data_IF_648322352619
#
_entry.id   IF_648322352619
#
_cell.length_a   1.000
_cell.length_b   1.000
_cell.length_c   1.000
_cell.angle_alpha   90.00
_cell.angle_beta   90.00
_cell.angle_gamma   90.00
#
_symmetry.space_group_name_H-M   'P 1'
#
loop_
_entity.id
_entity.type
_entity.pdbx_description
1 polymer ?
#
# COMPACT_ATOMS: atom_id res chain seq x y z
N UNK A 1 10.99 -10.49 18.99
CA UNK A 1 9.45 -10.17 18.18
C UNK A 1 9.21 -8.42 19.05
N UNK A 2 9.62 -7.31 17.54
CA UNK A 2 9.61 -6.09 17.87
C UNK A 2 8.26 -6.11 16.64
N UNK A 3 7.63 -4.73 17.66
CA UNK A 3 6.25 -4.50 16.43
C UNK A 3 5.99 -3.26 16.32
N UNK A 4 6.14 -2.11 14.95
CA UNK A 4 5.95 -1.00 14.93
C UNK A 4 4.67 -0.70 13.97
N UNK A 5 4.27 0.42 14.61
CA UNK A 5 3.02 0.83 13.37
C UNK A 5 3.04 2.47 13.28
N UNK A 6 3.90 2.48 12.15
CA UNK A 6 3.75 3.48 11.30
C UNK A 6 2.30 4.63 10.84
N UNK A 7 1.44 5.72 11.07
CA UNK A 7 0.71 6.66 10.12
C UNK A 7 1.51 6.89 9.42
N UNK A 8 1.34 6.63 7.88
CA UNK A 8 1.90 7.62 7.08
C UNK A 8 0.19 8.60 6.08
N UNK A 9 -0.57 8.73 7.05
CA UNK A 9 -1.63 9.55 6.72
C UNK A 9 -2.80 9.23 6.25
N UNK A 10 -4.02 10.07 6.18
CA UNK A 10 -5.33 9.29 6.15
C UNK A 10 -5.97 7.76 6.55
N UNK A 11 -6.14 6.41 5.74
CA UNK A 11 -6.22 5.40 6.30
C UNK A 11 -4.53 4.40 6.10
N UNK A 12 -3.66 5.15 5.99
CA UNK A 12 -2.46 4.48 5.55
C UNK A 12 -1.55 4.62 6.85
N UNK A 13 -1.21 3.24 7.36
CA UNK A 13 -0.72 2.51 8.10
C UNK A 13 0.90 1.56 7.30
N UNK A 14 1.29 1.53 8.21
CA UNK A 14 3.20 0.52 8.38
C UNK A 14 3.19 -0.25 8.87
N UNK A 15 2.77 -1.32 9.45
CA UNK A 15 2.43 -2.73 10.77
C UNK A 15 4.28 -3.26 10.14
N UNK A 16 4.92 -2.93 11.21
CA UNK A 16 6.24 -3.80 11.00
C UNK A 16 6.11 -5.12 12.35
N UNK A 17 6.39 -6.81 12.14
CA UNK A 17 6.50 -7.66 12.94
C UNK A 17 7.59 -8.40 12.69
N UNK A 18 8.31 -8.34 13.42
CA UNK A 18 10.23 -8.80 13.18
C UNK A 18 10.62 -7.81 12.01
N UNK A 19 10.76 -9.16 11.00
CA UNK A 19 10.79 -8.90 9.33
C UNK A 19 9.69 -8.88 8.23
N UNK A 20 8.31 -9.08 8.91
CA UNK A 20 7.04 -8.84 8.16
C UNK A 20 6.68 -7.17 7.95
N UNK A 21 6.50 -7.45 6.97
CA UNK A 21 6.36 -5.71 6.31
C UNK A 21 4.78 -5.60 5.89
N UNK A 22 3.77 -5.21 6.48
CA UNK A 22 2.24 -4.85 5.99
C UNK A 22 1.92 -3.22 5.72
N UNK A 23 1.41 -3.19 4.28
CA UNK A 23 0.96 -1.79 3.68
C UNK A 23 -0.80 -2.17 4.81
N UNK A 24 -1.11 -1.21 5.32
CA UNK A 24 -2.96 -0.97 5.54
C UNK A 24 -3.06 0.54 4.37
N UNK A 25 -3.83 -0.04 3.12
CA UNK A 25 -4.22 1.27 2.43
C UNK A 25 -2.33 1.74 1.94
N UNK A 26 -2.78 2.69 0.84
CA UNK A 26 -1.53 2.95 0.29
C UNK A 26 -1.25 4.49 -0.34
N UNK A 27 -2.37 5.43 0.18
CA UNK A 27 -2.15 6.77 0.22
C UNK A 27 -1.25 7.37 0.97
N UNK A 28 -0.14 7.63 0.38
CA UNK A 28 0.98 8.28 0.93
C UNK A 28 1.54 9.74 0.20
N UNK A 29 1.14 9.96 -1.37
CA UNK A 29 1.40 10.40 -2.12
C UNK A 29 -0.08 11.37 -2.28
N UNK A 30 -0.29 12.28 -1.01
CA UNK A 30 -1.43 12.97 -0.98
C UNK A 30 -1.76 14.03 -1.55
N UNK A 31 -2.53 14.44 -1.51
CA UNK A 31 -3.01 15.89 -2.30
C UNK A 31 -2.27 17.03 -1.59
N UNK A 32 -1.88 18.36 -2.12
CA UNK A 32 -1.15 19.49 -1.87
C UNK A 32 -1.91 19.52 -0.44
N UNK A 33 -2.59 19.99 0.01
CA UNK A 33 -3.38 20.36 1.33
C UNK A 33 -2.69 19.75 2.20
N UNK A 34 -2.35 18.40 1.97
CA UNK A 34 -2.28 17.37 3.79
C UNK A 34 -0.75 17.32 3.57
N UNK A 35 0.02 17.66 4.62
CA UNK A 35 0.87 17.70 5.15
C UNK A 35 1.67 16.64 4.91
N UNK A 36 2.89 16.78 4.62
CA UNK A 36 3.71 15.55 4.11
C UNK A 36 4.35 14.33 5.24
N UNK A 37 3.98 13.11 4.90
CA UNK A 37 4.44 12.02 5.83
C UNK A 37 5.96 11.85 5.75
N UNK A 38 6.86 12.59 5.08
CA UNK A 38 8.52 12.04 4.98
C UNK A 38 8.62 10.42 4.24
N UNK A 39 8.10 10.29 3.24
CA UNK A 39 8.07 9.23 2.43
C UNK A 39 7.10 9.52 1.33
N UNK A 40 7.37 8.81 -0.42
CA UNK A 40 6.57 8.92 -1.28
C UNK A 40 6.70 7.42 -1.81
N UNK A 41 5.19 6.96 -2.28
CA UNK A 41 4.83 5.34 -2.35
C UNK A 41 6.06 5.21 -3.34
N UNK A 42 6.82 5.77 -4.35
CA UNK A 42 7.95 5.09 -4.84
C UNK A 42 9.21 5.16 -4.09
N UNK A 43 9.53 5.31 -2.83
CA UNK A 43 10.24 5.31 -1.62
C UNK A 43 9.98 3.98 -1.21
N UNK A 44 9.37 3.27 -1.27
CA UNK A 44 8.69 1.65 -0.14
C UNK A 44 9.62 1.06 -1.04
N UNK A 45 10.67 0.25 -0.70
CA UNK A 45 11.88 -0.56 -1.37
C UNK A 45 11.22 -1.87 -0.60
N UNK A 46 10.19 -2.01 0.32
CA UNK A 46 10.32 -3.57 1.30
C UNK A 46 8.97 -3.32 1.81
N UNK A 47 8.11 -4.76 1.52
CA UNK A 47 6.52 -4.73 1.47
C UNK A 47 6.79 -6.06 1.84
N UNK A 48 5.65 -6.93 2.17
CA UNK A 48 5.32 -7.95 1.97
C UNK A 48 4.13 -8.39 1.26
N UNK A 49 3.14 -7.65 1.98
CA UNK A 49 1.22 -7.42 1.81
C UNK A 49 1.20 -5.94 1.92
N UNK A 50 0.04 -5.79 1.08
CA UNK A 50 -0.60 -4.30 1.12
C UNK A 50 -1.91 -4.97 1.10
N UNK A 51 -2.73 -4.45 2.03
CA UNK A 51 -4.22 -4.40 2.54
C UNK A 51 -4.82 -3.64 2.15
N UNK A 52 -6.04 -3.57 0.83
CA UNK A 52 -6.77 -2.67 0.87
C UNK A 52 -8.05 -2.51 1.19
N UNK A 53 -8.45 -1.58 1.98
CA UNK A 53 -9.71 -1.67 2.89
C UNK A 53 -10.77 -1.78 2.00
N UNK A 54 -10.88 -0.65 1.14
CA UNK A 54 -11.83 -0.47 -0.44
C UNK A 54 -10.92 0.12 -1.11
N UNK A 55 -11.74 0.38 -2.37
CA UNK A 55 -11.00 0.92 -4.19
C UNK A 55 -11.34 2.34 -4.12
N UNK A 56 -11.37 3.34 -3.07
CA UNK A 56 -11.54 4.81 -3.38
C UNK A 56 -9.75 5.32 -3.04
N UNK A 57 -9.88 6.40 -3.63
CA UNK A 57 -8.51 6.62 -4.24
C UNK A 57 -7.54 6.95 -2.45
N UNK A 58 -8.19 7.28 -1.81
CA UNK A 58 -7.93 7.81 -0.48
C UNK A 58 -6.98 6.52 0.13
N UNK A 59 -7.47 5.03 -0.54
CA UNK A 59 -6.85 3.97 0.33
C UNK A 59 -6.14 3.34 -0.87
N UNK A 60 -6.47 3.19 -2.01
CA UNK A 60 -5.76 2.39 -3.05
C UNK A 60 -4.45 2.99 -3.98
N UNK A 61 -4.40 4.05 -3.90
CA UNK A 61 -3.73 5.16 -4.96
C UNK A 61 -2.24 4.86 -4.13
N UNK A 62 -1.51 4.11 -4.94
CA UNK A 62 0.13 4.74 -4.85
C UNK A 62 0.17 2.75 -4.44
N UNK A 63 -0.53 1.62 -4.20
CA UNK A 63 -0.63 0.44 -3.92
C UNK A 63 -0.10 -0.23 -5.16
N UNK A 64 -0.20 -0.14 -6.40
CA UNK A 64 0.49 -0.28 -7.60
C UNK A 64 1.72 0.00 -7.86
N UNK A 65 2.26 1.19 -7.40
CA UNK A 65 4.35 1.52 -7.24
C UNK A 65 4.47 0.98 -6.00
N UNK A 66 3.85 0.67 -4.97
CA UNK A 66 4.40 -0.28 -3.60
C UNK A 66 4.55 -1.61 -3.98
N UNK A 67 3.64 -2.41 -4.60
CA UNK A 67 3.97 -3.94 -5.27
C UNK A 67 4.78 -3.87 -6.36
N UNK A 68 4.51 -3.15 -7.06
CA UNK A 68 5.87 -3.29 -8.46
C UNK A 68 7.38 -3.10 -7.79
N UNK A 69 7.52 -2.53 -7.03
CA UNK A 69 8.41 -1.93 -6.23
C UNK A 69 8.99 -3.69 -5.43
N UNK A 70 8.43 -3.91 -5.24
CA UNK A 70 8.29 -4.92 -3.74
C UNK A 70 8.45 -6.44 -3.82
N UNK A 71 7.18 -6.74 -4.82
CA UNK A 71 7.08 -7.78 -5.16
C UNK A 71 5.57 -8.31 -4.33
N UNK A 72 5.22 -7.62 -3.35
CA UNK A 72 4.23 -7.45 -2.25
C UNK A 72 3.03 -7.90 -3.03
N UNK A 73 1.86 -8.72 -1.86
CA UNK A 73 0.89 -9.01 -2.54
C UNK A 73 -0.32 -8.39 -1.86
N UNK A 74 -1.07 -7.58 -2.96
CA UNK A 74 -2.38 -7.02 -3.01
C UNK A 74 -3.33 -7.97 -2.30
N UNK A 75 -4.28 -7.41 -0.83
CA UNK A 75 -5.03 -8.67 -0.60
C UNK A 75 -6.09 -7.12 -0.85
N UNK A 76 -7.63 -7.89 -1.43
CA UNK A 76 -8.35 -6.40 -1.20
C UNK A 76 -9.57 -7.46 -1.78
N UNK A 77 -10.35 -6.52 -2.37
CA UNK A 77 -11.82 -6.72 -2.84
C UNK A 77 -12.04 -7.05 -4.70
N UNK A 78 -12.58 -7.94 -5.15
CA UNK A 78 -12.84 -8.10 -6.76
C UNK A 78 -12.43 -6.53 -7.12
N UNK A 79 -13.14 -5.87 -6.61
CA UNK A 79 -12.81 -4.36 -7.38
C UNK A 79 -11.14 -3.96 -7.25
N UNK A 80 -10.88 -4.27 -5.59
CA UNK A 80 -9.40 -3.80 -5.64
C UNK A 80 -8.56 -4.33 -6.88
N UNK A 81 -8.41 -5.90 -6.85
CA UNK A 81 -8.20 -6.72 -7.88
C UNK A 81 -8.08 -5.77 -9.15
N UNK A 82 -9.31 -5.57 -10.07
CA UNK A 82 -10.12 -5.15 -11.04
C UNK A 82 -8.97 -3.75 -11.44
N UNK A 83 -9.08 -2.98 -10.46
CA UNK A 83 -8.28 -1.33 -10.52
C UNK A 83 -6.72 -1.89 -10.50
N UNK A 84 -6.03 -3.08 -9.36
CA UNK A 84 -4.84 -3.11 -9.48
C UNK A 84 -4.26 -3.98 -11.39
N UNK A 85 -5.06 -4.94 -11.69
CA UNK A 85 -5.05 -5.63 -12.96
C UNK A 85 -4.75 -4.35 -13.79
N UNK A 86 -6.07 -3.71 -13.93
CA UNK A 86 -6.18 -2.43 -14.83
C UNK A 86 -4.51 -1.10 -14.77
N UNK A 87 -3.69 -1.21 -13.69
CA UNK A 87 -2.72 -0.31 -13.16
C UNK A 87 -1.82 -1.02 -13.55
N UNK A 88 -1.47 -2.85 -14.16
CA UNK A 88 -0.56 -3.45 -14.57
C UNK A 88 0.03 -4.51 -13.42
N UNK A 89 -0.31 -4.54 -12.35
CA UNK A 89 0.00 -5.15 -11.28
C UNK A 89 -0.73 -6.80 -12.00
N UNK A 90 0.95 -7.85 -11.57
CA UNK A 90 0.36 -9.07 -11.89
C UNK A 90 -0.86 -9.55 -11.39
N UNK A 91 -1.11 -10.44 -12.00
CA UNK A 91 -2.35 -11.72 -11.60
C UNK A 91 -1.79 -12.23 -9.83
N UNK A 92 -0.81 -12.73 -10.53
CA UNK A 92 -0.31 -13.44 -9.05
C UNK A 92 -0.12 -12.79 -7.44
N UNK A 93 0.05 -11.29 -7.65
CA UNK A 93 -0.22 -10.60 -6.82
C UNK A 93 -1.08 -10.09 -6.09
N UNK A 94 -2.36 -10.34 -6.52
CA UNK A 94 -3.52 -10.31 -6.63
C UNK A 94 -4.24 -10.83 -5.87
N UNK A 95 -5.17 -11.09 -4.61
CA UNK A 95 -5.59 -12.14 -3.61
C UNK A 95 -6.94 -11.30 -2.96
#
# INVERSE_FOLDING_TARGET
>A
MTVTLDWLGCATFRLTVDDLVIFLDAYIDRVPSAPPVGIAAAEVDRADYVFIGHSHFDHIAGAEMIAANTGARIIGSNETARVMLDAGIAQEQLH
#
